data_IF_337574625709
#
_entry.id   IF_337574625709
#
_cell.length_a   1.000
_cell.length_b   1.000
_cell.length_c   1.000
_cell.angle_alpha   90.00
_cell.angle_beta   90.00
_cell.angle_gamma   90.00
#
_symmetry.space_group_name_H-M   'P 1'
#
loop_
_entity.id
_entity.type
_entity.pdbx_description
1 polymer ?
#
# COMPACT_ATOMS: atom_id res chain seq x y z
N UNK A 1 5.60 8.75 -5.80
CA UNK A 1 4.79 8.46 -6.83
C UNK A 1 3.14 9.05 -6.61
N UNK A 2 2.37 9.49 -7.78
CA UNK A 2 0.54 9.10 -7.63
C UNK A 2 0.16 8.19 -7.29
N UNK A 3 -1.13 8.21 -6.76
CA UNK A 3 -2.03 7.13 -7.18
C UNK A 3 -2.63 6.86 -8.84
N UNK A 4 -2.57 7.65 -9.07
CA UNK A 4 -2.50 7.41 -10.75
C UNK A 4 -2.08 6.76 -11.42
N UNK A 5 -0.24 6.24 -11.07
CA UNK A 5 0.63 5.98 -11.64
C UNK A 5 0.84 4.35 -11.02
N UNK A 6 0.37 4.17 -10.26
CA UNK A 6 0.54 2.60 -9.95
C UNK A 6 0.25 1.30 -10.80
N UNK A 7 1.20 0.58 -10.66
CA UNK A 7 1.33 -0.54 -11.11
C UNK A 7 1.15 -1.81 -10.45
N UNK A 8 0.63 -2.94 -11.13
CA UNK A 8 1.07 -3.93 -9.57
C UNK A 8 2.58 -4.67 -9.11
N UNK A 9 2.62 -4.85 -8.30
CA UNK A 9 3.46 -4.97 -7.70
C UNK A 9 4.24 -3.57 -7.18
N UNK A 10 4.08 -2.69 -6.89
CA UNK A 10 4.30 -0.98 -6.29
C UNK A 10 3.78 -1.55 -5.21
N UNK A 11 4.60 -0.93 -3.96
CA UNK A 11 4.04 -0.55 -2.50
C UNK A 11 3.94 0.49 -2.33
N UNK A 12 2.38 0.51 -0.70
CA UNK A 12 1.80 0.82 -0.56
C UNK A 12 2.13 1.15 1.13
N UNK A 13 2.56 2.45 1.03
CA UNK A 13 2.96 2.90 2.88
C UNK A 13 2.27 3.42 3.70
N UNK A 14 1.82 3.05 4.95
CA UNK A 14 0.72 3.82 5.83
C UNK A 14 1.86 4.17 7.27
N UNK A 15 1.16 5.13 7.69
CA UNK A 15 1.45 6.03 8.80
C UNK A 15 0.45 6.71 9.65
N UNK A 16 0.05 5.94 10.96
CA UNK A 16 -0.59 5.98 12.03
C UNK A 16 -0.34 7.11 12.83
N UNK A 17 0.60 7.84 12.74
CA UNK A 17 0.51 8.74 13.71
C UNK A 17 2.45 9.44 14.04
N UNK A 18 3.69 8.33 14.18
CA UNK A 18 4.81 8.26 14.35
C UNK A 18 5.77 7.41 13.59
N UNK A 19 5.49 7.54 12.06
CA UNK A 19 6.58 6.92 11.16
C UNK A 19 5.28 5.88 10.28
N UNK A 20 6.15 5.31 9.11
CA UNK A 20 5.72 3.97 8.36
C UNK A 20 5.69 3.06 9.41
N UNK A 21 4.74 2.75 9.25
CA UNK A 21 4.30 1.17 9.80
C UNK A 21 3.87 0.03 9.84
N UNK A 22 3.27 0.52 7.62
CA UNK A 22 2.61 -0.73 8.00
C UNK A 22 2.68 -0.67 6.32
N UNK A 23 3.19 -1.85 5.63
CA UNK A 23 3.25 -1.70 3.74
C UNK A 23 2.35 -2.98 3.70
N UNK A 24 1.71 -2.64 2.08
CA UNK A 24 1.26 -3.57 0.97
C UNK A 24 2.00 -3.83 -0.17
N UNK A 25 1.30 -4.52 -0.61
CA UNK A 25 2.00 -4.89 -2.21
C UNK A 25 0.46 -3.90 -3.23
N UNK A 26 0.36 -3.20 -4.03
CA UNK A 26 -0.89 -3.10 -4.72
C UNK A 26 -0.47 -3.77 -5.76
N UNK A 27 -2.19 -4.21 -5.66
CA UNK A 27 -2.44 -5.61 -6.65
C UNK A 27 -3.38 -5.07 -7.77
N UNK A 28 -4.06 -3.92 -7.93
CA UNK A 28 -4.27 -3.38 -9.12
C UNK A 28 -5.86 -2.92 -9.01
N UNK A 29 -6.87 -2.20 -9.27
CA UNK A 29 -8.17 -1.98 -9.02
C UNK A 29 -8.27 -1.43 -7.79
N UNK A 30 -7.13 -0.63 -6.81
CA UNK A 30 -7.59 0.42 -5.74
C UNK A 30 -7.37 -1.08 -4.60
N UNK A 31 -6.66 -2.11 -4.51
CA UNK A 31 -6.36 -3.22 -3.61
C UNK A 31 -5.22 -3.20 -3.40
N UNK A 32 -4.54 -3.72 -2.53
CA UNK A 32 -3.54 -4.46 -2.17
C UNK A 32 -3.72 -5.86 -1.61
N UNK A 33 -2.39 -6.86 -1.79
CA UNK A 33 -2.12 -7.64 -0.35
C UNK A 33 -1.28 -7.50 0.26
N UNK A 34 -1.72 -7.45 1.79
CA UNK A 34 -0.86 -7.27 2.85
C UNK A 34 -0.87 -8.39 3.85
N UNK A 35 -0.07 -8.42 4.69
CA UNK A 35 -0.51 -8.91 6.26
C UNK A 35 -1.19 -8.38 7.36
N UNK A 36 -2.19 -8.06 8.03
CA UNK A 36 -2.46 -8.12 9.03
C UNK A 36 -2.94 -8.51 10.57
N UNK A 37 -3.17 -8.08 11.27
CA UNK A 37 -3.40 -8.50 12.52
C UNK A 37 -4.11 -10.20 12.36
N UNK A 38 -5.52 -9.69 11.66
CA UNK A 38 -6.48 -11.67 10.91
C UNK A 38 -5.98 -12.56 9.82
N UNK A 39 -4.51 -12.52 9.80
CA UNK A 39 -3.84 -12.43 8.59
C UNK A 39 -3.55 -11.85 6.85
N UNK A 40 -3.06 -12.85 6.43
CA UNK A 40 -2.44 -12.00 4.75
C UNK A 40 -4.14 -12.06 4.07
N UNK A 41 -4.64 -10.76 3.42
CA UNK A 41 -5.70 -10.72 2.53
C UNK A 41 -5.69 -9.40 1.73
N UNK A 42 -6.65 -9.21 0.85
CA UNK A 42 -7.06 -8.42 -0.03
C UNK A 42 -7.51 -7.14 1.08
N UNK A 43 -7.03 -6.17 0.58
CA UNK A 43 -7.36 -4.96 1.42
C UNK A 43 -7.66 -3.91 -0.13
N UNK A 44 -8.92 -2.89 0.43
CA UNK A 44 -8.94 -2.11 0.09
C UNK A 44 -8.36 -0.66 0.40
N UNK A 45 -7.45 -0.06 -1.03
CA UNK A 45 -6.87 1.22 -0.30
C UNK A 45 -7.41 2.57 -1.03
N UNK A 46 -8.33 2.34 -1.79
CA UNK A 46 -9.48 3.30 -2.48
C UNK A 46 -10.11 4.04 -1.65
N UNK A 47 -10.64 3.34 -0.87
CA UNK A 47 -11.38 3.69 0.66
C UNK A 47 -11.15 3.35 1.79
N UNK A 48 -11.94 3.70 2.86
CA UNK A 48 -11.68 3.45 4.34
C UNK A 48 -10.84 3.78 4.94
N UNK A 49 -9.96 2.63 6.07
CA UNK A 49 -9.07 2.64 6.79
C UNK A 49 -8.34 3.05 5.89
N UNK A 50 -7.96 2.37 5.27
CA UNK A 50 -6.51 1.95 4.38
C UNK A 50 -6.35 3.10 3.53
N UNK A 51 -7.58 3.86 3.22
CA UNK A 51 -7.25 5.36 2.76
C UNK A 51 -6.73 6.19 3.63
N UNK A 52 -7.41 6.21 4.68
CA UNK A 52 -6.98 7.89 5.66
C UNK A 52 -5.58 7.70 6.54
N UNK A 53 -4.57 6.82 6.13
CA UNK A 53 -3.60 5.99 6.66
C UNK A 53 -2.69 6.19 5.55
N UNK A 54 -2.82 6.28 3.63
CA UNK A 54 -1.79 6.36 3.19
C UNK A 54 -0.60 7.71 3.36
N UNK A 55 0.82 6.96 3.30
CA UNK A 55 1.66 8.19 3.63
C UNK A 55 2.27 8.13 1.97
N UNK A 56 2.13 7.08 1.37
CA UNK A 56 2.84 7.16 -0.02
C UNK A 56 3.00 6.04 -0.55
N UNK A 57 3.60 5.85 -1.95
CA UNK A 57 3.70 4.37 -2.63
C UNK A 57 5.23 4.98 -3.25
N UNK A 58 5.73 3.75 -3.61
CA UNK A 58 7.21 3.34 -4.16
C UNK A 58 7.12 2.10 -5.06
N UNK A 59 8.14 2.28 -5.94
CA UNK A 59 8.04 0.95 -6.62
C UNK A 59 9.81 0.82 -6.25
N UNK A 60 10.23 -0.54 -6.16
CA UNK A 60 11.49 -1.16 -6.01
C UNK A 60 11.97 -0.85 -7.19
N UNK A 61 13.25 -0.29 -6.91
CA UNK A 61 14.31 -0.37 -8.17
C UNK A 61 14.47 -1.55 -8.90
N UNK A 62 14.93 -1.45 -10.07
CA UNK A 62 15.99 -2.76 -10.41
C UNK A 62 17.51 -2.60 -10.37
N UNK A 63 17.89 -2.94 -9.29
CA UNK A 63 19.46 -2.80 -9.01
C UNK A 63 19.62 -3.91 -10.06
N UNK A 64 20.42 -3.12 -11.10
CA UNK A 64 21.27 -4.22 -12.13
C UNK A 64 22.69 -4.24 -11.47
#
# INVERSE_FOLDING_TARGET
MKKANLKKGDLVFFNYGSGIAHVGIYVGSGEMINAENSGVKYSKISSGYWKKYIAGYGRVAELK
#
